data_IF_906352655198
#
_entry.id   IF_906352655198
#
_cell.length_a   1.000
_cell.length_b   1.000
_cell.length_c   1.000
_cell.angle_alpha   90.00
_cell.angle_beta   90.00
_cell.angle_gamma   90.00
#
_symmetry.space_group_name_H-M   'P 1'
#
loop_
_entity.id
_entity.type
_entity.pdbx_description
1 polymer ?
#
# COMPACT_ATOMS: atom_id res chain seq x y z
N UNK A 1 40.90 53.41 -25.29
CA UNK A 1 40.77 51.91 -24.36
C UNK A 1 39.44 51.60 -24.14
N UNK A 2 39.14 50.48 -24.93
CA UNK A 2 37.85 50.39 -24.63
C UNK A 2 37.54 49.50 -23.26
N UNK A 3 36.36 49.46 -22.84
CA UNK A 3 36.28 49.21 -21.59
C UNK A 3 35.28 47.91 -21.85
N UNK A 4 35.99 46.86 -21.04
CA UNK A 4 35.68 45.35 -21.01
C UNK A 4 34.40 44.98 -20.38
N UNK A 5 32.94 44.85 -21.11
CA UNK A 5 32.47 44.40 -20.70
C UNK A 5 32.15 42.97 -20.08
N UNK A 6 32.54 42.52 -18.63
CA UNK A 6 32.20 41.19 -17.96
C UNK A 6 30.46 40.74 -18.10
N UNK A 7 30.08 39.99 -18.68
CA UNK A 7 29.11 39.40 -18.08
C UNK A 7 29.13 38.41 -17.56
N UNK A 8 28.85 38.29 -16.27
CA UNK A 8 28.71 37.40 -15.64
C UNK A 8 27.61 36.35 -16.00
N UNK A 9 27.95 35.30 -16.57
CA UNK A 9 27.00 34.17 -16.72
C UNK A 9 26.49 33.52 -15.25
N UNK A 10 25.54 33.24 -14.77
CA UNK A 10 24.91 32.72 -13.77
C UNK A 10 24.64 31.45 -13.88
N UNK A 11 25.78 30.69 -14.29
CA UNK A 11 25.39 29.02 -13.94
C UNK A 11 23.99 28.91 -13.21
N UNK A 12 22.87 28.94 -13.47
CA UNK A 12 21.55 27.94 -12.84
C UNK A 12 22.20 26.43 -12.42
N UNK A 13 22.70 26.17 -11.42
CA UNK A 13 23.08 24.49 -11.04
C UNK A 13 21.41 24.42 -11.21
N UNK A 14 21.35 23.56 -11.98
CA UNK A 14 20.09 22.55 -11.61
C UNK A 14 20.12 21.90 -10.62
N UNK A 15 19.77 21.86 -9.37
CA UNK A 15 19.37 20.83 -8.71
C UNK A 15 18.70 19.80 -9.34
N UNK A 16 19.93 18.51 -9.85
CA UNK A 16 18.38 17.51 -10.37
C UNK A 16 18.65 16.84 -8.81
N UNK A 17 17.36 16.63 -8.30
CA UNK A 17 16.69 15.98 -7.42
C UNK A 17 16.60 14.54 -7.60
N UNK A 18 17.79 13.84 -7.42
CA UNK A 18 17.31 11.98 -7.85
C UNK A 18 16.63 10.98 -7.08
N UNK A 19 15.69 10.70 -7.48
CA UNK A 19 14.68 9.81 -6.72
C UNK A 19 15.59 8.58 -5.69
N UNK A 20 15.57 8.40 -4.80
CA UNK A 20 16.00 7.18 -4.21
C UNK A 20 14.80 6.07 -4.62
N UNK A 21 15.20 5.10 -4.87
CA UNK A 21 14.66 3.82 -5.50
C UNK A 21 15.00 2.65 -4.28
N UNK A 22 14.79 1.66 -3.91
CA UNK A 22 15.17 0.67 -3.19
C UNK A 22 14.06 -0.51 -3.93
N UNK A 23 14.57 -1.63 -4.20
CA UNK A 23 13.51 -2.56 -5.06
C UNK A 23 13.11 -3.59 -3.77
N UNK A 24 12.65 -4.30 -3.46
CA UNK A 24 12.06 -5.16 -2.91
C UNK A 24 11.24 -6.46 -3.77
N UNK A 25 12.39 -7.43 -3.81
CA UNK A 25 11.81 -8.31 -4.89
C UNK A 25 11.17 -9.20 -4.21
N UNK A 26 9.79 -9.97 -5.05
CA UNK A 26 8.84 -10.84 -4.37
C UNK A 26 9.55 -11.91 -3.60
N UNK A 27 10.59 -12.64 -4.70
CA UNK A 27 11.10 -13.66 -3.97
C UNK A 27 12.04 -13.49 -3.16
N UNK A 28 11.85 -12.12 -2.35
CA UNK A 28 13.15 -11.72 -1.22
C UNK A 28 12.30 -11.47 0.32
N UNK A 29 10.93 -11.47 0.06
CA UNK A 29 9.78 -11.35 1.15
C UNK A 29 9.96 -12.43 2.30
N UNK A 30 10.10 -12.21 3.31
CA UNK A 30 9.96 -13.06 4.13
C UNK A 30 8.93 -14.21 3.83
N UNK A 31 8.63 -15.15 4.45
CA UNK A 31 7.35 -16.41 3.95
C UNK A 31 7.68 -17.00 5.23
N UNK A 32 6.09 -17.81 4.64
CA UNK A 32 5.44 -18.84 5.85
C UNK A 32 4.30 -19.35 5.60
N UNK A 33 4.40 -20.96 5.99
CA UNK A 33 3.19 -21.50 5.55
C UNK A 33 2.72 -22.40 6.40
N UNK A 34 2.09 -22.26 7.35
CA UNK A 34 1.05 -22.53 8.51
C UNK A 34 0.37 -24.05 8.38
N UNK A 35 0.15 -24.50 6.52
CA UNK A 35 -0.35 -25.26 6.63
C UNK A 35 -1.80 -24.59 5.50
N UNK A 36 -2.65 -24.00 6.26
CA UNK A 36 -3.81 -23.48 6.18
C UNK A 36 -3.61 -21.64 5.54
N UNK A 37 -2.48 -21.09 6.08
CA UNK A 37 -1.88 -20.14 5.81
C UNK A 37 -0.53 -19.99 4.76
N UNK A 38 -0.60 -19.24 3.69
CA UNK A 38 0.57 -19.01 3.08
C UNK A 38 0.65 -17.88 3.34
N UNK A 39 1.85 -16.97 3.35
CA UNK A 39 1.72 -15.45 3.76
C UNK A 39 3.11 -15.32 3.23
N UNK A 40 3.29 -13.90 2.46
CA UNK A 40 4.91 -13.11 2.26
C UNK A 40 4.68 -11.63 3.04
N UNK A 41 5.96 -11.96 3.53
CA UNK A 41 5.73 -10.53 4.06
C UNK A 41 6.85 -9.52 3.77
N UNK A 42 6.43 -8.66 3.42
CA UNK A 42 7.30 -6.95 2.79
C UNK A 42 8.37 -7.11 3.77
N UNK A 43 7.82 -6.48 5.26
CA UNK A 43 8.47 -6.02 6.40
C UNK A 43 8.58 -7.20 7.15
N UNK A 44 9.65 -6.97 8.38
CA UNK A 44 9.51 -7.92 9.43
C UNK A 44 8.41 -7.98 10.29
N UNK A 45 7.88 -8.96 10.09
CA UNK A 45 6.79 -9.41 10.67
C UNK A 45 6.63 -11.22 11.39
N UNK A 46 6.16 -10.93 12.23
CA UNK A 46 5.92 -12.17 13.36
C UNK A 46 7.31 -13.32 13.38
N UNK A 47 7.60 -14.90 12.77
CA UNK A 47 8.43 -15.26 12.95
C UNK A 47 9.87 -14.35 11.58
N UNK A 48 9.36 -13.65 11.09
CA UNK A 48 9.89 -13.21 9.77
C UNK A 48 11.24 -12.04 10.37
N UNK A 49 12.69 -11.92 10.50
CA UNK A 49 13.40 -11.05 11.02
C UNK A 49 14.53 -10.48 9.85
N UNK A 50 14.24 -9.22 9.27
CA UNK A 50 15.14 -8.26 8.63
C UNK A 50 15.12 -7.16 8.81
N UNK A 51 16.41 -6.37 9.77
CA UNK A 51 16.73 -5.01 10.34
C UNK A 51 16.82 -4.47 9.18
N UNK A 52 17.20 -4.29 7.34
CA UNK A 52 16.65 -3.65 6.40
C UNK A 52 15.17 -3.41 6.03
N UNK A 53 14.60 -4.02 7.07
CA UNK A 53 13.44 -4.21 6.26
C UNK A 53 12.18 -4.11 7.41
N UNK A 54 12.46 -3.03 8.20
CA UNK A 54 11.32 -3.06 9.58
C UNK A 54 9.90 -2.22 9.10
N UNK A 55 10.10 -1.01 8.08
CA UNK A 55 9.07 -0.40 8.10
C UNK A 55 9.76 0.30 6.78
N UNK A 56 8.70 1.18 6.09
CA UNK A 56 8.71 2.10 5.30
C UNK A 56 7.87 3.43 5.45
N UNK A 57 8.60 4.42 6.15
CA UNK A 57 8.04 5.40 6.91
C UNK A 57 7.02 4.96 8.03
N UNK A 58 5.36 5.59 8.06
CA UNK A 58 5.07 4.86 8.42
C UNK A 58 4.09 3.67 8.38
N UNK A 59 4.74 2.72 6.64
CA UNK A 59 3.96 1.62 6.55
C UNK A 59 4.53 0.60 7.72
N UNK A 60 4.22 -0.17 7.93
CA UNK A 60 4.40 -0.54 8.84
C UNK A 60 4.26 -2.57 8.65
N UNK A 61 3.31 -2.57 8.19
CA UNK A 61 3.25 -4.26 7.38
C UNK A 61 2.58 -4.19 5.86
N UNK A 62 2.94 -5.13 4.97
CA UNK A 62 2.34 -5.48 4.01
C UNK A 62 2.79 -6.77 3.74
N UNK A 63 1.42 -7.75 4.22
CA UNK A 63 1.30 -9.13 4.21
C UNK A 63 1.07 -9.19 2.60
N UNK A 64 1.19 -10.64 2.47
CA UNK A 64 0.50 -11.00 0.65
C UNK A 64 0.20 -12.45 1.01
N UNK A 65 -1.42 -12.64 1.45
CA UNK A 65 -1.71 -13.83 2.39
C UNK A 65 -2.63 -14.69 1.49
N UNK A 66 -2.47 -15.94 1.69
CA UNK A 66 -3.36 -16.79 1.23
C UNK A 66 -3.72 -17.71 1.96
N UNK A 67 -5.44 -18.06 2.16
CA UNK A 67 -5.78 -18.55 3.08
C UNK A 67 -6.38 -19.44 2.81
N UNK A 68 -6.42 -20.71 3.62
CA UNK A 68 -7.50 -21.51 2.73
C UNK A 68 -9.38 -22.12 3.36
N UNK A 69 -9.86 -22.51 2.81
CA UNK A 69 -11.48 -22.67 2.80
C UNK A 69 -11.54 -22.65 4.08
N UNK A 70 -12.68 -22.02 4.43
CA UNK A 70 -13.21 -22.23 6.10
C UNK A 70 -11.89 -21.54 7.43
N UNK A 71 -11.11 -21.68 6.83
CA UNK A 71 -9.61 -21.12 7.96
C UNK A 71 -10.00 -19.51 7.89
N UNK A 72 -8.90 -19.31 8.86
CA UNK A 72 -8.83 -17.97 9.43
C UNK A 72 -7.90 -17.74 10.88
N UNK A 73 -7.87 -16.45 11.00
CA UNK A 73 -7.07 -15.83 12.36
C UNK A 73 -8.10 -15.68 13.29
N UNK A 74 -8.51 -16.44 14.67
CA UNK A 74 -9.13 -15.91 15.91
C UNK A 74 -8.68 -15.12 16.34
N UNK A 75 -9.68 -14.92 17.65
CA UNK A 75 -10.20 -14.07 17.73
C UNK A 75 -8.83 -13.08 18.09
N UNK A 76 -8.28 -11.98 18.25
CA UNK A 76 -6.50 -11.26 18.61
C UNK A 76 -6.96 -9.72 18.36
N UNK A 77 -5.85 -9.25 19.73
CA UNK A 77 -5.95 -7.46 19.98
C UNK A 77 -5.34 -7.20 19.06
N UNK A 78 -5.77 -5.89 18.77
CA UNK A 78 -4.54 -4.62 18.17
C UNK A 78 -4.85 -3.24 19.40
N UNK A 79 -3.88 -2.65 18.84
CA UNK A 79 -3.60 -1.40 19.77
C UNK A 79 -2.96 -0.20 18.48
N UNK A 80 -3.40 1.42 19.23
CA UNK A 80 -2.66 1.95 18.09
C UNK A 80 -2.08 1.86 17.16
N UNK A 81 -3.16 1.53 15.93
CA UNK A 81 -2.54 0.97 14.43
C UNK A 81 -3.71 1.14 13.48
N UNK A 82 -3.26 1.82 12.55
CA UNK A 82 -4.20 1.72 11.32
C UNK A 82 -4.23 0.67 10.70
N UNK A 83 -5.10 -0.85 10.08
CA UNK A 83 -5.11 -1.62 9.56
C UNK A 83 -6.38 -1.61 8.20
N UNK A 84 -5.31 -2.17 7.10
CA UNK A 84 -5.89 -1.79 6.04
C UNK A 84 -6.25 -3.10 5.19
N UNK A 85 -7.27 -3.75 4.78
CA UNK A 85 -7.26 -4.94 4.01
C UNK A 85 -7.77 -4.85 2.63
N UNK A 86 -7.12 -5.04 2.15
CA UNK A 86 -7.30 -5.01 0.27
C UNK A 86 -7.79 -6.58 -0.16
N UNK A 87 -9.16 -7.53 -0.05
CA UNK A 87 -9.34 -8.54 -1.12
C UNK A 87 -9.11 -8.62 -2.24
N UNK A 88 -8.06 -9.57 -2.87
CA UNK A 88 -7.87 -9.61 -3.98
C UNK A 88 -8.59 -10.75 -4.71
N UNK A 89 -8.65 -12.25 -4.07
CA UNK A 89 -9.91 -13.03 -4.78
C UNK A 89 -10.32 -13.54 -3.17
N UNK A 90 -11.90 -14.32 -3.81
CA UNK A 90 -12.46 -15.02 -2.71
C UNK A 90 -12.98 -14.09 -1.60
N UNK A 91 -13.50 -14.19 -0.14
CA UNK A 91 -14.12 -13.79 0.84
C UNK A 91 -13.57 -13.29 2.00
N UNK A 92 -13.47 -12.31 2.83
CA UNK A 92 -13.04 -11.98 3.98
C UNK A 92 -14.52 -11.99 5.06
N UNK A 93 -14.39 -12.85 6.22
CA UNK A 93 -15.24 -12.31 7.46
C UNK A 93 -14.30 -12.14 7.68
N UNK A 94 -15.29 -10.90 8.71
CA UNK A 94 -15.09 -9.61 9.81
C UNK A 94 -15.49 -9.75 10.77
N UNK A 95 -15.03 -10.09 11.99
CA UNK A 95 -15.83 -9.72 13.18
C UNK A 95 -15.16 -9.14 14.45
N UNK A 96 -15.76 -7.84 14.87
CA UNK A 96 -14.71 -7.33 15.96
C UNK A 96 -15.50 -7.35 17.35
N UNK A 97 -14.64 -6.40 18.39
CA UNK A 97 -15.32 -6.32 19.71
C UNK A 97 -16.68 -5.18 20.00
N UNK A 98 -16.68 -4.07 18.60
CA UNK A 98 -17.57 -3.14 18.67
C UNK A 98 -18.50 -3.92 18.25
N UNK A 99 -18.85 -4.95 17.67
CA UNK A 99 -20.13 -5.29 17.36
C UNK A 99 -20.45 -5.43 15.65
N UNK A 100 -19.32 -5.08 14.95
CA UNK A 100 -19.39 -5.07 13.77
C UNK A 100 -18.66 -6.62 12.81
N UNK A 101 -19.58 -6.90 11.97
CA UNK A 101 -19.50 -7.96 11.53
C UNK A 101 -19.61 -7.66 9.65
N UNK A 102 -19.10 -8.28 8.94
CA UNK A 102 -19.50 -7.83 7.65
C UNK A 102 -18.68 -8.97 6.84
N UNK A 103 -18.47 -9.11 5.54
CA UNK A 103 -18.10 -9.88 4.65
C UNK A 103 -17.48 -8.79 3.02
N UNK A 104 -15.58 -9.07 3.43
CA UNK A 104 -15.17 -8.46 2.31
C UNK A 104 -14.98 -8.74 0.96
N UNK A 105 -14.98 -8.37 -0.59
CA UNK A 105 -14.87 -9.36 -1.76
C UNK A 105 -13.89 -8.34 -2.33
N UNK A 106 -13.30 -8.92 -3.53
CA UNK A 106 -12.53 -7.88 -4.48
C UNK A 106 -13.20 -6.60 -4.77
N UNK A 107 -12.47 -5.43 -4.57
CA UNK A 107 -13.52 -4.23 -5.10
C UNK A 107 -13.96 -3.64 -3.71
N UNK A 108 -13.53 -4.62 -2.70
CA UNK A 108 -14.23 -4.10 -1.37
C UNK A 108 -12.42 -3.84 -0.35
N UNK A 109 -12.89 -2.13 0.06
CA UNK A 109 -11.52 -2.12 0.99
C UNK A 109 -11.79 -2.25 2.50
N UNK A 110 -11.50 -2.66 3.73
CA UNK A 110 -11.93 -2.49 5.25
C UNK A 110 -10.81 -1.26 5.27
N UNK A 111 -11.21 -0.20 6.44
CA UNK A 111 -10.43 0.05 7.32
C UNK A 111 -10.46 0.02 8.64
N UNK A 112 -9.46 -0.49 9.28
CA UNK A 112 -9.55 -0.97 11.30
C UNK A 112 -8.65 0.42 12.28
N UNK A 113 -9.70 1.49 12.58
CA UNK A 113 -8.42 2.32 13.35
C UNK A 113 -8.36 1.39 15.27
N UNK A 114 -7.46 1.06 15.16
CA UNK A 114 -7.70 0.09 16.74
C UNK A 114 -7.77 1.04 17.68
N UNK A 115 -6.85 1.95 17.96
CA UNK A 115 -7.00 3.41 18.98
C UNK A 115 -6.74 2.74 20.28
N UNK A 116 -7.62 2.87 21.50
CA UNK A 116 -7.07 2.54 22.46
C UNK A 116 -7.65 0.68 22.55
N UNK A 117 -8.05 0.24 22.02
CA UNK A 117 -8.04 -1.56 21.78
C UNK A 117 -9.02 -1.94 21.29
N UNK A 118 -8.96 -3.37 20.16
CA UNK A 118 -9.88 -3.82 19.67
C UNK A 118 -9.57 -5.15 19.80
N UNK A 119 -10.15 -6.22 19.52
CA UNK A 119 -10.23 -7.55 19.36
C UNK A 119 -11.13 -8.00 18.38
N UNK A 120 -10.71 -8.59 16.78
CA UNK A 120 -11.09 -9.56 16.13
C UNK A 120 -10.69 -10.20 15.70
N UNK A 121 -11.50 -10.99 14.64
CA UNK A 121 -11.31 -12.43 14.27
C UNK A 121 -11.29 -11.78 12.57
N UNK A 122 -10.57 -13.00 11.39
CA UNK A 122 -10.69 -12.72 10.03
C UNK A 122 -10.59 -13.86 9.57
N UNK A 123 -11.53 -14.63 9.27
CA UNK A 123 -11.88 -16.07 8.29
C UNK A 123 -11.91 -15.85 6.89
N UNK A 124 -11.67 -16.91 6.29
CA UNK A 124 -12.41 -16.93 5.21
C UNK A 124 -13.42 -17.55 4.46
N UNK A 125 -14.43 -16.77 4.57
CA UNK A 125 -15.97 -16.94 4.14
C UNK A 125 -16.56 -18.23 3.40
N UNK A 126 -15.88 -18.28 2.68
CA UNK A 126 -15.95 -19.81 1.88
C UNK A 126 -15.36 -21.01 2.19
N UNK A 127 -16.21 -21.75 2.23
CA UNK A 127 -16.19 -23.61 3.03
C UNK A 127 -15.44 -24.04 1.74
N UNK A 128 -14.96 -23.78 0.70
CA UNK A 128 -14.67 -24.10 -0.87
C UNK A 128 -13.47 -23.65 -1.76
N UNK A 129 -13.42 -22.17 -1.70
CA UNK A 129 -12.49 -21.33 -2.21
C UNK A 129 -11.40 -20.83 -1.42
N UNK A 130 -9.99 -20.76 -1.89
CA UNK A 130 -8.87 -19.90 -1.40
C UNK A 130 -9.22 -18.42 -0.79
N UNK A 131 -9.03 -17.77 -0.53
CA UNK A 131 -8.92 -16.48 -0.06
C UNK A 131 -7.61 -15.61 -0.17
N UNK A 132 -7.20 -14.64 -1.02
CA UNK A 132 -6.30 -13.99 -1.36
C UNK A 132 -6.37 -12.76 -1.23
N UNK A 133 -5.37 -11.97 0.21
CA UNK A 133 -5.76 -10.50 0.38
C UNK A 133 -4.41 -9.44 1.13
N UNK A 134 -4.23 -8.73 0.84
CA UNK A 134 -3.52 -7.93 1.38
C UNK A 134 -3.82 -7.74 2.39
N UNK A 135 -2.81 -7.59 3.78
CA UNK A 135 -3.12 -6.95 4.67
C UNK A 135 -2.05 -5.82 5.38
N UNK A 136 -1.95 -4.75 5.53
CA UNK A 136 -1.72 -3.65 5.85
C UNK A 136 -1.75 -2.88 7.14
N UNK A 137 -0.56 -2.58 7.41
CA UNK A 137 -0.77 -1.65 8.85
C UNK A 137 0.26 -0.80 9.02
N UNK A 138 -0.51 0.57 8.99
CA UNK A 138 -0.04 2.03 9.00
C UNK A 138 0.44 2.26 10.35
N UNK A 139 1.19 3.19 11.05
CA UNK A 139 1.30 3.55 12.04
C UNK A 139 0.36 4.89 12.30
N UNK A 140 -0.06 4.85 13.11
CA UNK A 140 -0.89 6.48 13.74
C UNK A 140 -0.27 7.27 13.97
N UNK A 141 -1.04 7.92 13.55
CA UNK A 141 -0.44 9.88 14.03
C UNK A 141 -0.93 9.93 15.31
N UNK A 142 -2.35 9.47 15.70
CA UNK A 142 -2.70 10.09 17.02
C UNK A 142 -3.08 8.49 17.66
N UNK A 143 -2.26 8.78 19.44
CA UNK A 143 -2.92 7.80 19.75
C UNK A 143 -3.94 7.92 21.00
N UNK A 144 -4.48 6.82 21.38
CA UNK A 144 -5.14 6.52 21.95
C UNK A 144 -7.23 6.96 21.39
N UNK A 145 -6.93 7.16 20.16
CA UNK A 145 -8.64 7.14 19.50
C UNK A 145 -9.08 6.25 19.64
N UNK A 146 -10.52 6.25 19.54
CA UNK A 146 -11.52 5.86 19.79
C UNK A 146 -11.73 4.63 18.58
N UNK A 147 -11.34 3.25 18.84
CA UNK A 147 -11.93 2.54 18.23
C UNK A 147 -12.76 2.43 16.69
N UNK A 148 -12.49 2.18 15.66
CA UNK A 148 -13.42 2.50 14.83
C UNK A 148 -13.21 1.35 13.43
N UNK A 149 -14.21 1.05 12.56
CA UNK A 149 -14.40 -0.30 11.48
C UNK A 149 -15.02 1.12 10.29
N UNK A 150 -14.52 1.00 9.24
CA UNK A 150 -15.38 1.47 7.70
C UNK A 150 -14.81 0.39 6.59
N UNK A 151 -15.95 0.30 5.85
CA UNK A 151 -15.95 -0.76 4.69
C UNK A 151 -16.18 0.39 3.41
N UNK A 152 -15.79 0.01 2.02
CA UNK A 152 -16.19 1.00 0.75
C UNK A 152 -15.81 -0.20 0.22
N UNK A 153 -16.44 0.08 -1.34
CA UNK A 153 -16.61 -0.58 -2.66
C UNK A 153 -15.64 0.29 -3.66
N UNK A 154 -15.17 0.07 -4.77
CA UNK A 154 -14.56 1.02 -5.54
C UNK A 154 -14.53 0.14 -6.67
N UNK A 155 -15.37 0.61 -7.68
CA UNK A 155 -15.63 -0.39 -8.84
C UNK A 155 -15.00 0.22 -9.65
N UNK A 156 -14.44 -1.51 -10.41
CA UNK A 156 -13.02 -1.36 -11.15
C UNK A 156 -13.28 -0.73 -12.44
N UNK A 157 -14.04 0.28 -12.94
CA UNK A 157 -14.51 1.50 -13.88
C UNK A 157 -13.87 2.42 -13.57
N UNK A 158 -13.71 2.80 -11.77
CA UNK A 158 -13.31 3.79 -10.91
C UNK A 158 -11.54 3.51 -11.48
N UNK A 159 -11.24 2.48 -11.47
CA UNK A 159 -9.59 2.17 -11.70
C UNK A 159 -8.92 1.69 -12.97
N UNK A 160 -9.67 1.72 -13.95
CA UNK A 160 -9.29 1.02 -15.37
C UNK A 160 -8.49 2.64 -16.13
N UNK A 161 -7.11 2.58 -16.10
CA UNK A 161 -6.40 3.54 -17.18
C UNK A 161 -6.73 4.69 -15.87
N UNK A 162 -6.71 4.95 -14.52
CA UNK A 162 -6.60 5.84 -13.47
C UNK A 162 -6.18 5.66 -12.29
N UNK A 163 -5.91 6.43 -11.45
CA UNK A 163 -5.29 5.83 -9.90
C UNK A 163 -7.21 6.55 -9.62
N UNK A 164 -7.77 5.81 -8.45
CA UNK A 164 -8.92 5.68 -7.68
C UNK A 164 -7.77 5.84 -6.17
N UNK A 165 -7.95 6.94 -5.55
CA UNK A 165 -7.88 6.74 -4.33
C UNK A 165 -8.91 6.02 -3.35
N UNK A 166 -8.38 5.21 -2.52
CA UNK A 166 -9.01 4.15 -1.74
C UNK A 166 -9.06 4.51 -0.20
N UNK A 167 -7.66 5.11 0.48
CA UNK A 167 -7.67 5.54 1.77
C UNK A 167 -6.81 6.87 1.22
N UNK A 168 -7.51 8.15 2.38
CA UNK A 168 -7.43 9.28 2.64
C UNK A 168 -7.22 9.65 3.93
N UNK A 169 -6.18 10.87 4.94
CA UNK A 169 -6.42 11.24 5.89
C UNK A 169 -7.82 11.77 6.50
N UNK A 170 -8.44 12.09 6.01
CA UNK A 170 -9.61 13.16 5.81
C UNK A 170 -10.83 12.38 5.12
N UNK A 171 -10.85 11.24 4.16
CA UNK A 171 -12.08 10.82 3.61
C UNK A 171 -12.97 11.46 2.74
N UNK A 172 -11.93 12.31 1.97
CA UNK A 172 -12.06 13.47 0.58
C UNK A 172 -12.35 12.16 -0.53
N UNK A 173 -13.39 12.19 -1.54
CA UNK A 173 -13.73 11.65 -2.77
C UNK A 173 -13.97 10.36 -2.31
N UNK A 174 -15.11 9.94 -1.00
CA UNK A 174 -15.34 8.77 -0.55
C UNK A 174 -14.52 7.77 -0.73
N UNK A 175 -13.19 8.15 -0.06
CA UNK A 175 -12.32 7.10 0.12
C UNK A 175 -12.57 6.62 2.19
N UNK A 176 -12.18 5.54 2.48
CA UNK A 176 -11.93 5.30 3.92
C UNK A 176 -10.91 6.35 4.11
N UNK A 177 -10.47 6.49 5.24
CA UNK A 177 -10.02 7.71 6.16
C UNK A 177 -9.37 6.95 7.50
N UNK A 178 -8.25 7.29 7.48
CA UNK A 178 -7.15 7.05 8.39
C UNK A 178 -6.31 7.77 9.74
N UNK A 179 -6.13 7.28 10.61
CA UNK A 179 -5.36 8.41 11.42
C UNK A 179 -3.78 8.61 10.90
N UNK A 180 -3.55 9.01 9.91
CA UNK A 180 -2.15 9.09 9.13
C UNK A 180 -2.65 9.99 8.15
N UNK A 181 -1.36 11.10 7.64
CA UNK A 181 -1.11 11.42 6.87
C UNK A 181 -0.79 10.84 5.56
N UNK A 182 -1.27 9.92 4.81
CA UNK A 182 -1.27 9.00 4.14
C UNK A 182 -2.23 8.81 3.24
N UNK A 183 -1.95 8.24 1.66
CA UNK A 183 -2.99 7.88 0.52
C UNK A 183 -2.66 6.93 0.21
N UNK A 184 -4.01 5.81 0.40
CA UNK A 184 -3.66 4.42 -0.70
C UNK A 184 -4.84 4.68 -2.08
N UNK A 185 -3.95 4.01 -2.93
CA UNK A 185 -4.49 4.48 -4.64
C UNK A 185 -4.09 3.41 -5.13
N UNK A 186 -5.38 2.73 -6.05
CA UNK A 186 -5.05 1.74 -6.79
C UNK A 186 -5.73 2.33 -8.18
N UNK A 187 -5.24 1.44 -8.67
CA UNK A 187 -4.89 1.63 -10.67
C UNK A 187 -5.01 0.27 -11.59
N UNK A 188 -5.43 -0.05 -12.43
CA UNK A 188 -5.32 -0.58 -13.24
C UNK A 188 -5.19 -0.07 -14.84
N UNK A 189 -4.02 -0.66 -15.40
CA UNK A 189 -3.14 -0.23 -16.64
C UNK A 189 -2.94 -1.28 -17.70
N UNK A 190 -3.26 -0.61 -19.31
CA UNK A 190 -2.78 -1.33 -20.42
C UNK A 190 -1.29 -1.42 -20.27
N UNK A 191 -0.68 -2.10 -21.25
CA UNK A 191 0.55 -2.03 -21.59
C UNK A 191 0.57 -1.63 -22.87
N UNK A 192 1.80 -0.79 -22.82
CA UNK A 192 1.83 0.58 -23.86
C UNK A 192 1.89 1.64 -23.03
N UNK A 193 0.86 2.01 -22.13
CA UNK A 193 0.45 3.63 -21.62
C UNK A 193 1.79 3.62 -20.46
N UNK A 194 2.13 5.17 -20.49
CA UNK A 194 2.95 5.82 -19.48
C UNK A 194 2.07 6.35 -18.40
N UNK A 195 1.52 5.67 -17.20
CA UNK A 195 1.24 6.61 -16.59
C UNK A 195 2.14 7.73 -15.23
N UNK A 196 1.18 8.72 -14.65
CA UNK A 196 2.19 9.16 -13.44
C UNK A 196 1.20 9.27 -12.54
N UNK A 197 2.29 8.64 -10.84
CA UNK A 197 1.48 9.16 -9.49
C UNK A 197 2.21 10.56 -9.15
N UNK A 198 1.19 11.63 -9.01
CA UNK A 198 1.85 12.73 -8.67
C UNK A 198 1.21 12.75 -6.96
N UNK A 199 2.07 13.10 -5.88
CA UNK A 199 2.09 13.24 -5.04
C UNK A 199 0.94 14.28 -4.12
N UNK A 200 0.26 13.72 -2.95
CA UNK A 200 -0.65 14.05 -2.21
C UNK A 200 -0.48 15.28 -1.49
N UNK A 201 0.78 14.57 -0.50
CA UNK A 201 2.19 15.70 0.32
C UNK A 201 2.94 15.54 0.01
N UNK A 202 4.13 17.08 0.05
CA UNK A 202 5.48 17.00 -0.33
C UNK A 202 6.17 16.26 1.12
N UNK A 203 6.84 15.87 0.76
CA UNK A 203 7.98 14.92 2.07
C UNK A 203 7.91 13.58 2.48
N UNK A 204 6.47 13.35 2.06
CA UNK A 204 6.19 11.81 1.92
C UNK A 204 6.58 11.00 0.61
N UNK A 205 7.13 9.81 1.26
CA UNK A 205 7.33 8.70 0.23
C UNK A 205 6.57 7.72 -0.26
N UNK A 206 6.56 7.05 -1.35
CA UNK A 206 5.71 6.07 -1.97
C UNK A 206 5.94 5.28 -1.61
N UNK A 207 5.61 3.57 -1.64
CA UNK A 207 5.92 2.47 -1.38
C UNK A 207 5.28 1.95 -2.57
N UNK A 208 5.16 1.08 -4.02
CA UNK A 208 4.39 1.32 -5.17
C UNK A 208 4.76 -0.22 -4.68
N UNK A 209 3.31 -0.79 -4.92
CA UNK A 209 3.20 -2.39 -4.49
C UNK A 209 2.63 -3.41 -6.42
N UNK A 210 3.42 -3.97 -6.64
CA UNK A 210 2.62 -4.33 -8.16
C UNK A 210 2.28 -5.59 -7.69
N UNK A 211 0.45 -5.78 -7.81
CA UNK A 211 -0.03 -6.76 -7.41
C UNK A 211 0.15 -7.80 -8.82
N UNK A 212 -0.42 -7.34 -9.83
CA UNK A 212 0.13 -8.11 -11.14
C UNK A 212 0.88 -7.40 -12.58
N UNK A 213 1.32 -7.92 -13.05
CA UNK A 213 1.48 -7.61 -14.73
C UNK A 213 3.10 -7.14 -14.33
N UNK A 214 3.90 -6.06 -15.24
CA UNK A 214 5.00 -5.95 -15.31
C UNK A 214 5.39 -3.87 -15.92
N UNK A 215 6.05 -3.53 -14.78
CA UNK A 215 5.86 -2.23 -15.02
C UNK A 215 7.93 -1.55 -15.21
N UNK A 216 7.99 -0.61 -15.90
CA UNK A 216 9.34 0.22 -15.38
C UNK A 216 8.88 1.75 -14.53
N UNK A 217 9.94 1.85 -13.96
CA UNK A 217 10.17 3.33 -12.89
C UNK A 217 11.33 3.53 -12.94
N UNK A 218 11.71 4.63 -13.85
CA UNK A 218 13.14 4.86 -13.93
C UNK A 218 13.73 3.79 -14.99
N UNK A 219 14.92 3.65 -14.78
CA UNK A 219 15.90 2.49 -15.47
C UNK A 219 15.60 1.23 -14.34
N UNK A 220 14.43 1.01 -13.69
CA UNK A 220 14.05 -0.30 -12.57
C UNK A 220 12.76 -1.00 -13.20
N UNK A 221 12.90 -2.12 -13.60
CA UNK A 221 11.51 -3.10 -13.85
C UNK A 221 10.91 -4.03 -12.61
N UNK A 222 9.84 -3.92 -12.13
CA UNK A 222 9.56 -4.69 -11.39
C UNK A 222 8.43 -5.73 -12.02
N UNK A 223 8.15 -6.61 -11.45
CA UNK A 223 7.59 -8.05 -11.81
C UNK A 223 6.22 -8.10 -10.82
N UNK A 224 5.29 -8.81 -11.12
CA UNK A 224 4.14 -9.40 -10.63
C UNK A 224 4.78 -8.84 -8.72
N UNK A 225 4.22 -8.76 -7.96
CA UNK A 225 4.45 -9.11 -6.22
C UNK A 225 5.59 -8.06 -6.12
N UNK A 226 6.35 -7.45 -6.90
CA UNK A 226 7.53 -6.48 -6.38
C UNK A 226 7.37 -5.64 -5.74
N UNK A 227 7.76 -4.93 -4.79
CA UNK A 227 7.60 -3.69 -3.82
C UNK A 227 8.77 -2.53 -4.33
N UNK A 228 8.35 -1.57 -4.59
CA UNK A 228 9.29 -0.14 -4.74
C UNK A 228 9.25 1.21 -3.75
N UNK A 229 10.38 1.01 -3.37
CA UNK A 229 10.36 2.01 -2.15
C UNK A 229 10.79 3.64 -2.85
N UNK A 230 10.32 4.57 -3.01
CA UNK A 230 10.74 5.62 -3.55
C UNK A 230 10.16 6.68 -2.79
N UNK A 231 11.95 7.71 -2.59
CA UNK A 231 12.34 8.74 -2.22
C UNK A 231 12.54 9.75 -2.28
N UNK A 232 12.52 11.10 -1.88
CA UNK A 232 13.36 12.59 -2.00
C UNK A 232 12.46 12.09 -3.64
N UNK A 233 11.13 12.60 -3.89
CA UNK A 233 10.05 12.51 -4.40
C UNK A 233 10.08 14.14 -4.88
N UNK A 234 10.33 14.90 -6.12
CA UNK A 234 10.09 16.04 -5.99
C UNK A 234 8.77 16.20 -6.08
N UNK A 235 7.59 15.74 -7.44
CA UNK A 235 5.91 15.52 -7.59
C UNK A 235 5.70 14.44 -7.95
N UNK A 236 6.32 13.49 -9.03
CA UNK A 236 5.72 13.16 -9.99
C UNK A 236 6.69 11.51 -10.02
N UNK A 237 6.04 10.39 -10.29
CA UNK A 237 6.54 9.18 -10.02
C UNK A 237 6.14 8.85 -11.15
N UNK A 238 7.04 8.31 -12.35
CA UNK A 238 6.45 8.30 -13.78
C UNK A 238 6.82 6.93 -13.99
N UNK A 239 5.51 5.97 -14.36
CA UNK A 239 5.52 4.19 -14.58
C UNK A 239 5.14 3.80 -15.90
N UNK A 240 5.56 2.92 -16.54
CA UNK A 240 5.87 2.62 -17.94
C UNK A 240 5.07 0.96 -17.97
N UNK A 241 4.11 1.17 -18.74
CA UNK A 241 3.37 -0.03 -18.57
C UNK A 241 3.88 -1.32 -19.52
N UNK A 242 3.98 -2.38 -18.95
CA UNK A 242 4.88 -2.83 -20.10
C UNK A 242 3.76 -4.21 -20.41
N UNK A 243 3.38 -4.99 -19.34
CA UNK A 243 2.22 -5.44 -18.81
C UNK A 243 1.03 -5.44 -18.72
N UNK A 244 0.02 -5.74 -18.99
CA UNK A 244 -1.52 -5.37 -18.34
C UNK A 244 -1.11 -5.23 -16.49
N UNK A 245 -1.18 -4.24 -15.75
CA UNK A 245 -0.97 -4.14 -14.52
C UNK A 245 -1.72 -3.72 -13.75
N UNK A 246 -1.82 -4.09 -12.36
CA UNK A 246 -2.79 -3.38 -11.04
C UNK A 246 -1.27 -3.27 -9.99
N UNK A 247 -1.69 -1.98 -9.63
CA UNK A 247 -1.04 -1.43 -8.85
C UNK A 247 -1.80 -0.82 -7.96
N UNK A 248 -1.04 -1.25 -6.70
CA UNK A 248 -1.37 -0.04 -5.23
C UNK A 248 -0.15 0.87 -5.18
N UNK A 249 -0.35 1.81 -5.08
CA UNK A 249 0.38 3.11 -4.58
C UNK A 249 -0.06 3.52 -2.71
N UNK A 250 0.74 3.40 -1.83
CA UNK A 250 0.64 3.65 -0.71
C UNK A 250 1.73 4.77 -0.08
N UNK A 251 1.01 6.12 -0.42
CA UNK A 251 1.55 7.27 -0.01
C UNK A 251 1.65 7.28 1.60
N UNK A 252 3.13 7.38 1.80
CA UNK A 252 3.43 7.55 3.69
C UNK A 252 4.22 8.69 4.10
N UNK A 253 3.76 9.31 5.09
CA UNK A 253 4.90 10.06 5.76
C UNK A 253 6.13 9.26 6.23
N UNK A 254 7.70 9.74 5.97
CA UNK A 254 8.69 8.82 6.11
C UNK A 254 9.62 9.24 7.41
#
# INVERSE_FOLDING_TARGET
>A
MPKENSRHFELRTSNFFIMKLTIHRSGCRGHANLGWLKTWHTFSFAGYYNPDRMHFGALRVLNDDLIKAGMGFGTHPHDNMEIITIVLEGELEHRDSMGNGSVIRPGEVQVMSAGTGIQHSEFNHSSENELSLLQIWVFSDKQDVEPRYGQASFGAEEMTGKWRNIVSPDGADHTLWIHQQAWFSLGEFVPGSTVAYSLKKPGNGVYLFLISGEIGVEDEKLNSRDGLCVEQIDSTINMKIIQSSKILVMEVPL
#
